data_IF_649285996446
#
_entry.id   IF_649285996446
#
_cell.length_a   1.000
_cell.length_b   1.000
_cell.length_c   1.000
_cell.angle_alpha   90.00
_cell.angle_beta   90.00
_cell.angle_gamma   90.00
#
_symmetry.space_group_name_H-M   'P 1'
#
loop_
_entity.id
_entity.type
_entity.pdbx_description
1 polymer ?
#
# COMPACT_ATOMS: atom_id res chain seq x y z
N UNK A 1 23.52 26.96 -11.18
CA UNK A 1 22.07 27.68 -9.93
C UNK A 1 23.02 26.86 -8.63
N UNK A 2 23.13 27.45 -7.57
CA UNK A 2 23.95 27.47 -6.37
C UNK A 2 23.08 26.89 -5.07
N UNK A 3 22.89 25.56 -4.70
CA UNK A 3 22.05 24.74 -4.39
C UNK A 3 22.77 25.26 -2.37
N UNK A 4 22.03 25.88 -1.29
CA UNK A 4 21.82 26.12 0.01
C UNK A 4 21.33 24.62 0.44
N UNK A 5 22.35 24.56 1.27
CA UNK A 5 22.54 23.43 2.50
C UNK A 5 22.58 21.90 1.87
N UNK A 6 23.05 21.24 2.27
CA UNK A 6 23.09 19.51 2.77
C UNK A 6 21.58 19.16 2.68
N UNK A 7 21.31 19.77 3.42
CA UNK A 7 19.67 19.01 4.29
C UNK A 7 18.74 18.75 3.13
N UNK A 8 18.77 19.50 1.98
CA UNK A 8 17.74 18.87 0.78
C UNK A 8 18.57 17.93 -0.04
N UNK A 9 19.14 17.88 0.36
CA UNK A 9 20.10 16.87 -1.00
C UNK A 9 19.62 15.25 -0.20
N UNK A 10 19.27 15.22 1.26
CA UNK A 10 18.02 13.45 1.49
C UNK A 10 17.34 14.00 1.17
N UNK A 11 15.93 14.68 1.19
CA UNK A 11 14.81 14.57 0.87
C UNK A 11 14.44 13.99 -0.83
N UNK A 12 15.20 15.21 -1.23
CA UNK A 12 15.06 14.70 -2.65
C UNK A 12 15.14 13.15 -3.13
N UNK A 13 16.36 12.07 -2.80
CA UNK A 13 15.86 10.63 -3.14
C UNK A 13 14.65 9.96 -2.23
N UNK A 14 14.23 10.73 -1.34
CA UNK A 14 13.23 9.67 -0.64
C UNK A 14 12.15 10.35 -1.40
N UNK A 15 12.05 11.14 -2.04
CA UNK A 15 10.68 11.61 -2.72
C UNK A 15 10.77 11.05 -4.06
N UNK A 16 11.92 11.02 -4.56
CA UNK A 16 12.26 10.18 -5.99
C UNK A 16 11.71 8.84 -5.63
N UNK A 17 12.16 7.69 -4.37
CA UNK A 17 11.78 6.79 -4.33
C UNK A 17 10.08 6.46 -3.86
N UNK A 18 9.38 7.63 -3.10
CA UNK A 18 8.04 7.24 -2.89
C UNK A 18 7.42 7.07 -4.44
N UNK A 19 8.01 8.35 -5.23
CA UNK A 19 7.84 8.32 -6.59
C UNK A 19 7.51 7.33 -7.11
N UNK A 20 8.81 6.50 -7.30
CA UNK A 20 9.42 5.16 -8.35
C UNK A 20 8.30 3.80 -7.50
N UNK A 21 7.86 4.05 -6.14
CA UNK A 21 7.45 3.42 -4.98
C UNK A 21 6.09 3.37 -5.82
N UNK A 22 5.19 4.17 -5.99
CA UNK A 22 3.81 4.84 -6.22
C UNK A 22 3.73 4.13 -8.10
N UNK A 23 4.09 4.69 -9.06
CA UNK A 23 4.34 4.29 -10.17
C UNK A 23 4.24 2.58 -10.40
N UNK A 24 5.31 1.94 -9.68
CA UNK A 24 5.18 0.58 -9.45
C UNK A 24 4.39 0.28 -9.27
N UNK A 25 3.71 0.64 -7.98
CA UNK A 25 2.26 0.19 -7.17
C UNK A 25 1.17 0.48 -8.51
N UNK A 26 0.69 1.12 -8.87
CA UNK A 26 -0.04 1.77 -10.30
C UNK A 26 0.25 0.45 -11.41
N UNK A 27 1.21 0.09 -11.67
CA UNK A 27 1.67 -0.87 -12.45
C UNK A 27 1.34 -2.19 -11.87
N UNK A 28 1.28 -2.40 -10.75
CA UNK A 28 0.85 -3.85 -10.47
C UNK A 28 -0.38 -3.97 -9.99
N UNK A 29 -1.25 -2.97 -10.01
CA UNK A 29 -2.69 -2.65 -9.51
C UNK A 29 -3.02 -3.19 -10.99
N UNK A 30 -2.70 -2.66 -12.16
CA UNK A 30 -2.86 -2.65 -13.53
C UNK A 30 -2.73 -4.22 -13.88
N UNK A 31 -1.76 -4.87 -13.51
CA UNK A 31 -1.77 -6.43 -13.73
C UNK A 31 -2.74 -7.06 -12.78
N UNK A 32 -2.88 -6.77 -11.86
CA UNK A 32 -4.33 -7.42 -11.14
C UNK A 32 -5.41 -7.30 -11.91
N UNK A 33 -5.96 -5.89 -12.55
CA UNK A 33 -7.22 -5.78 -12.57
C UNK A 33 -7.10 -6.68 -14.21
N UNK A 34 -5.58 -6.51 -14.91
CA UNK A 34 -6.21 -7.12 -16.05
C UNK A 34 -6.15 -8.90 -16.44
N UNK A 35 -5.05 -9.57 -14.77
CA UNK A 35 -5.61 -10.70 -14.37
C UNK A 35 -6.84 -11.44 -13.95
N UNK A 36 -7.74 -10.53 -13.43
CA UNK A 36 -8.96 -10.56 -12.77
C UNK A 36 -8.31 -11.23 -11.22
N UNK A 37 -7.23 -10.77 -10.61
CA UNK A 37 -7.23 -11.58 -9.79
C UNK A 37 -7.68 -11.01 -8.36
N UNK A 38 -8.21 -10.20 -8.58
CA UNK A 38 -9.63 -9.42 -7.28
C UNK A 38 -8.66 -8.92 -6.21
N UNK A 39 -9.18 -7.82 -5.45
CA UNK A 39 -8.55 -6.85 -4.80
C UNK A 39 -8.99 -7.26 -3.30
N UNK A 40 -8.21 -7.24 -2.53
CA UNK A 40 -8.58 -8.09 -1.08
C UNK A 40 -8.25 -6.51 -0.38
N UNK A 41 -9.76 -6.43 0.54
CA UNK A 41 -10.27 -5.27 1.66
C UNK A 41 -10.34 -6.20 2.83
N UNK A 42 -9.40 -5.92 3.92
CA UNK A 42 -9.81 -6.29 4.82
C UNK A 42 -10.73 -5.00 5.78
N UNK A 43 -12.12 -5.85 6.14
CA UNK A 43 -13.25 -5.04 7.32
C UNK A 43 -12.76 -5.85 8.11
N UNK A 44 -13.92 -5.36 9.25
CA UNK A 44 -13.88 -5.35 11.03
C UNK A 44 -14.55 -6.85 10.57
N UNK A 45 -15.59 -7.58 10.09
CA UNK A 45 -15.89 -8.21 10.11
C UNK A 45 -15.58 -9.31 9.12
N UNK A 46 -14.65 -9.32 8.18
CA UNK A 46 -14.03 -9.95 7.42
C UNK A 46 -13.16 -9.47 6.55
N UNK A 47 -12.64 -10.27 5.63
CA UNK A 47 -11.45 -10.35 4.59
C UNK A 47 -12.51 -11.10 3.30
N UNK A 48 -12.63 -9.45 2.10
CA UNK A 48 -13.73 -9.29 0.68
C UNK A 48 -12.37 -9.59 -0.06
N UNK A 49 -12.48 -10.24 -1.34
CA UNK A 49 -11.81 -9.81 -2.31
C UNK A 49 -13.20 -9.43 -3.60
N UNK A 50 -12.83 -8.14 -4.27
CA UNK A 50 -13.48 -7.78 -4.93
C UNK A 50 -12.80 -7.67 -6.57
N UNK A 51 -13.48 -8.22 -7.72
CA UNK A 51 -13.12 -8.81 -8.70
C UNK A 51 -13.41 -7.25 -9.57
N UNK A 52 -12.92 -7.43 -10.77
CA UNK A 52 -13.06 -6.53 -11.93
C UNK A 52 -14.46 -6.52 -12.82
N UNK A 53 -15.32 -7.36 -12.54
CA UNK A 53 -16.85 -7.28 -12.71
C UNK A 53 -17.87 -7.19 -11.70
N UNK A 54 -17.07 -6.45 -10.33
CA UNK A 54 -17.68 -6.01 -9.74
C UNK A 54 -18.64 -7.04 -8.36
N UNK A 55 -18.12 -8.16 -8.58
CA UNK A 55 -18.34 -9.48 -7.76
C UNK A 55 -17.54 -9.44 -6.56
N UNK A 56 -18.22 -9.73 -5.36
CA UNK A 56 -17.65 -9.06 -4.27
C UNK A 56 -17.54 -10.85 -3.47
N UNK A 57 -16.42 -11.51 -3.06
CA UNK A 57 -16.68 -12.94 -2.31
C UNK A 57 -15.98 -12.66 -0.71
N UNK A 58 -16.46 -13.08 -0.25
CA UNK A 58 -16.10 -13.12 1.14
C UNK A 58 -14.75 -14.47 1.43
N UNK A 59 -14.22 -13.85 1.60
CA UNK A 59 -12.84 -15.28 1.85
C UNK A 59 -12.65 -15.69 3.61
N UNK A 60 -12.84 -14.66 4.24
CA UNK A 60 -12.78 -15.13 5.64
C UNK A 60 -13.35 -14.12 6.17
N UNK A 61 -14.07 -15.06 7.52
CA UNK A 61 -14.95 -14.54 8.39
C UNK A 61 -13.76 -13.97 9.45
N UNK A 62 -13.86 -13.27 10.26
CA UNK A 62 -13.25 -12.90 11.34
C UNK A 62 -13.68 -12.02 11.70
N UNK A 63 -12.65 -11.21 13.44
CA UNK A 63 -13.14 -9.91 13.86
C UNK A 63 -11.72 -9.25 13.89
N UNK A 64 -11.21 -8.70 12.43
CA UNK A 64 -10.07 -7.46 12.36
C UNK A 64 -10.22 -6.76 12.69
N UNK A 65 -10.38 -6.14 14.24
CA UNK A 65 -10.15 -4.87 14.66
C UNK A 65 -8.34 -4.12 14.33
N UNK A 66 -8.62 -3.18 13.73
CA UNK A 66 -7.37 -2.15 13.45
C UNK A 66 -6.66 -1.67 14.63
N UNK A 67 -6.06 -2.32 15.02
CA UNK A 67 -4.88 -2.08 16.31
C UNK A 67 -3.95 -0.90 15.83
N UNK A 68 -4.81 0.08 16.59
CA UNK A 68 -3.55 1.31 16.60
C UNK A 68 -3.10 0.65 17.47
N UNK A 69 -1.46 0.76 17.38
CA UNK A 69 -0.31 0.60 18.06
C UNK A 69 0.24 1.78 18.41
N UNK A 70 0.20 2.74 19.69
CA UNK A 70 0.21 3.59 20.28
C UNK A 70 1.56 4.27 19.95
N UNK A 71 2.95 2.96 20.22
CA UNK A 71 3.92 3.38 19.74
C UNK A 71 4.63 2.02 18.40
N UNK A 72 4.97 2.89 17.30
CA UNK A 72 5.16 1.66 15.97
C UNK A 72 7.00 1.55 16.67
N UNK A 73 7.46 1.00 17.15
CA UNK A 73 8.80 0.64 17.37
C UNK A 73 9.19 -0.22 16.04
N UNK A 74 9.71 -0.18 14.64
CA UNK A 74 10.26 -0.80 14.10
C UNK A 74 11.67 -1.19 14.29
N UNK A 75 12.20 -2.94 14.49
CA UNK A 75 13.65 -2.58 15.12
C UNK A 75 13.95 -3.23 13.88
N UNK A 76 14.73 -1.89 13.44
CA UNK A 76 15.68 -2.91 12.57
C UNK A 76 16.89 -3.64 13.00
N UNK A 77 17.25 -4.04 12.46
CA UNK A 77 18.23 -5.17 13.36
C UNK A 77 19.68 -4.77 13.50
#
# INVERSE_FOLDING_TARGET
MTVKSLKDEDKLPMQQIINAINKKMDDVIRVIDAMNLGRTEVKEDGVYRTFNDGKIVKIADGVFKKKRLKNKRIKLF
#
